data_IF_101248281347
#
_entry.id   IF_101248281347
#
_cell.length_a   1.000
_cell.length_b   1.000
_cell.length_c   1.000
_cell.angle_alpha   90.00
_cell.angle_beta   90.00
_cell.angle_gamma   90.00
#
_symmetry.space_group_name_H-M   'P 1'
#
loop_
_entity.id
_entity.type
_entity.pdbx_description
1 polymer ?
#
# COMPACT_ATOMS: atom_id res chain seq x y z
N UNK A 1 -32.72 -2.98 4.56
CA UNK A 1 -31.85 -2.25 5.12
C UNK A 1 -32.70 -2.13 6.34
N UNK A 2 -32.62 -2.76 7.97
CA UNK A 2 -33.53 -2.55 9.08
C UNK A 2 -32.59 -1.87 9.93
N UNK A 3 -33.62 -1.72 10.86
CA UNK A 3 -33.03 -0.66 12.01
C UNK A 3 -32.20 -1.87 12.93
N UNK A 4 -32.52 -2.59 13.08
CA UNK A 4 -31.87 -3.61 13.70
C UNK A 4 -30.29 -3.62 13.38
N UNK A 5 -29.84 -4.25 12.49
CA UNK A 5 -28.58 -4.29 11.34
C UNK A 5 -27.81 -2.71 11.70
N UNK A 6 -28.58 -1.60 11.69
CA UNK A 6 -27.55 -0.54 11.86
C UNK A 6 -27.46 -0.35 13.43
N UNK A 7 -28.43 -0.88 14.62
CA UNK A 7 -27.96 -0.86 15.73
C UNK A 7 -26.79 -1.66 15.98
N UNK A 8 -26.61 -2.88 15.02
CA UNK A 8 -25.42 -3.91 15.92
C UNK A 8 -24.59 -3.25 15.04
N UNK A 9 -24.25 -2.55 14.18
CA UNK A 9 -22.95 -2.22 12.86
C UNK A 9 -22.43 -1.36 14.15
N UNK A 10 -23.41 -0.09 14.59
CA UNK A 10 -23.36 1.19 15.31
C UNK A 10 -21.95 0.72 17.03
N UNK A 11 -22.80 0.22 17.40
CA UNK A 11 -22.22 -0.93 18.59
C UNK A 11 -20.88 -1.96 18.55
N UNK A 12 -20.68 -2.62 17.12
CA UNK A 12 -19.21 -2.68 17.01
C UNK A 12 -18.51 -1.54 16.77
N UNK A 13 -18.71 -0.66 15.73
CA UNK A 13 -18.05 0.53 15.61
C UNK A 13 -17.62 1.16 16.82
N UNK A 14 -18.79 1.33 17.85
CA UNK A 14 -18.14 2.17 19.23
C UNK A 14 -17.69 1.06 20.08
N UNK A 15 -17.83 0.14 20.24
CA UNK A 15 -16.44 -1.20 20.63
C UNK A 15 -15.29 -1.22 20.03
N UNK A 16 -15.31 -0.93 19.36
CA UNK A 16 -13.70 -1.16 18.55
C UNK A 16 -12.92 0.29 18.55
N UNK A 17 -13.45 1.00 18.35
CA UNK A 17 -12.68 2.34 18.32
C UNK A 17 -11.96 2.50 20.23
N UNK A 18 -12.63 2.54 20.76
CA UNK A 18 -11.36 2.68 22.57
C UNK A 18 -10.51 1.34 22.32
N UNK A 19 -10.82 0.40 21.97
CA UNK A 19 -9.43 -0.78 22.03
C UNK A 19 -8.72 -0.28 20.63
N UNK A 20 -8.86 0.22 19.60
CA UNK A 20 -7.74 1.26 19.19
C UNK A 20 -6.94 2.23 19.93
N UNK A 21 -7.56 3.31 20.18
CA UNK A 21 -7.53 4.06 20.65
C UNK A 21 -6.16 3.88 22.20
N UNK A 22 -6.67 3.19 23.22
CA UNK A 22 -5.85 2.62 24.04
C UNK A 22 -4.99 1.58 24.79
N UNK A 23 -5.65 0.35 23.74
CA UNK A 23 -4.95 -0.68 23.49
C UNK A 23 -3.31 -1.04 22.82
N UNK A 24 -4.29 -0.60 21.78
CA UNK A 24 -2.89 -0.58 20.61
C UNK A 24 -2.13 0.62 20.44
N UNK A 25 -2.41 1.57 20.91
CA UNK A 25 -1.55 2.40 21.17
C UNK A 25 -0.58 2.78 22.04
N UNK A 26 -1.12 2.50 23.02
CA UNK A 26 -0.18 2.34 24.28
C UNK A 26 0.69 1.82 24.13
N UNK A 27 0.64 0.02 24.14
CA UNK A 27 1.68 -0.69 23.57
C UNK A 27 2.50 -1.09 22.43
N UNK A 28 2.33 -0.02 21.21
CA UNK A 28 3.04 0.47 19.92
C UNK A 28 4.04 1.43 20.50
N UNK A 29 3.58 2.21 21.24
CA UNK A 29 4.53 3.19 21.91
C UNK A 29 5.32 2.60 22.92
N UNK A 30 5.15 2.03 23.56
CA UNK A 30 6.27 0.77 24.26
C UNK A 30 7.36 0.30 23.31
N UNK A 31 6.79 -0.36 22.17
CA UNK A 31 7.83 -1.40 21.21
C UNK A 31 8.33 -0.56 20.31
N UNK A 32 7.77 0.60 20.09
CA UNK A 32 8.45 1.75 19.10
C UNK A 32 9.57 1.85 19.91
N UNK A 33 9.72 2.84 21.61
CA UNK A 33 10.89 2.96 22.35
C UNK A 33 12.36 2.42 22.18
N UNK A 34 11.51 0.65 21.98
CA UNK A 34 12.50 -0.67 21.94
C UNK A 34 12.97 -1.12 20.51
N UNK A 35 12.07 -0.59 19.77
CA UNK A 35 12.80 -0.64 18.39
C UNK A 35 13.17 0.24 17.69
N UNK A 36 13.29 1.42 18.62
CA UNK A 36 14.31 2.56 18.23
C UNK A 36 15.49 2.65 17.71
N UNK A 37 15.96 1.55 19.20
CA UNK A 37 17.30 1.27 19.54
C UNK A 37 17.98 -0.34 17.93
N UNK A 38 16.91 -0.15 17.37
CA UNK A 38 17.17 -1.10 16.30
C UNK A 38 17.12 -0.88 15.21
N UNK A 39 16.68 0.54 15.09
CA UNK A 39 16.49 1.13 13.15
C UNK A 39 17.76 1.92 12.95
N UNK A 40 18.42 2.40 13.89
CA UNK A 40 19.12 3.19 13.34
C UNK A 40 20.16 2.57 11.74
N UNK A 41 20.55 1.35 11.49
CA UNK A 41 20.84 0.51 10.74
C UNK A 41 20.14 -0.15 9.28
N UNK A 42 19.08 0.79 9.38
CA UNK A 42 18.29 0.08 8.29
C UNK A 42 17.64 0.83 7.11
N UNK A 43 18.23 1.75 6.74
CA UNK A 43 17.59 2.63 5.82
C UNK A 43 17.15 1.52 4.30
N UNK A 44 15.99 1.88 4.17
CA UNK A 44 15.03 1.08 3.19
C UNK A 44 14.73 2.12 2.32
N UNK A 45 14.08 1.26 1.04
CA UNK A 45 13.46 1.81 -0.36
C UNK A 45 12.45 3.31 0.30
N UNK A 46 11.53 2.60 1.48
CA UNK A 46 10.87 3.72 2.00
C UNK A 46 11.26 5.60 1.84
N UNK A 47 12.98 5.73 2.21
CA UNK A 47 13.85 6.75 2.02
C UNK A 47 13.52 7.54 0.56
N UNK A 48 13.22 6.53 -0.13
CA UNK A 48 13.82 6.93 -1.68
C UNK A 48 12.63 6.99 -2.28
N UNK A 49 11.62 5.85 -2.20
CA UNK A 49 10.81 5.47 -3.04
C UNK A 49 9.31 5.02 -2.32
N UNK A 50 8.26 5.60 -2.53
CA UNK A 50 7.00 5.54 -1.89
C UNK A 50 5.70 5.94 -3.15
N UNK A 51 4.99 4.90 -2.77
CA UNK A 51 3.72 5.15 -3.73
C UNK A 51 2.46 4.81 -3.13
N UNK A 52 1.12 5.31 -2.96
CA UNK A 52 -0.02 5.09 -2.82
C UNK A 52 -1.20 5.16 -3.73
N UNK A 53 -1.95 4.79 -4.13
CA UNK A 53 -3.09 4.97 -5.17
C UNK A 53 -3.77 5.80 -4.31
N UNK A 54 -4.24 5.85 -3.45
CA UNK A 54 -5.44 6.47 -2.29
C UNK A 54 -6.53 5.48 -2.53
N UNK A 55 -7.50 5.63 -1.35
CA UNK A 55 -8.55 4.88 -1.15
C UNK A 55 -9.78 5.79 -0.52
N UNK A 56 -10.93 5.26 -0.25
CA UNK A 56 -11.76 6.17 0.15
C UNK A 56 -12.69 6.89 -0.28
N UNK A 57 -13.47 6.92 -1.35
CA UNK A 57 -13.87 7.90 -1.93
C UNK A 57 -15.40 8.75 -0.98
N UNK A 58 -14.91 9.98 -1.31
CA UNK A 58 -16.26 10.41 -0.48
C UNK A 58 -17.90 10.36 -0.99
N UNK A 59 -17.33 11.15 -2.00
CA UNK A 59 -18.29 10.81 -3.41
C UNK A 59 -18.60 9.30 -4.50
N UNK A 60 -19.51 9.14 -4.29
CA UNK A 60 -19.53 7.43 -4.96
C UNK A 60 -19.36 7.67 -6.59
N UNK A 61 -18.45 7.13 -7.17
CA UNK A 61 -18.30 6.37 -8.53
C UNK A 61 -17.10 7.87 -8.95
N UNK A 62 -16.66 8.56 -7.69
CA UNK A 62 -15.72 9.74 -8.26
C UNK A 62 -14.28 9.05 -7.77
N UNK A 63 -13.22 8.77 -8.36
CA UNK A 63 -11.99 8.09 -8.05
C UNK A 63 -10.72 9.32 -8.39
N UNK A 64 -11.49 10.16 -8.49
CA UNK A 64 -10.78 11.61 -8.96
C UNK A 64 -9.63 12.12 -7.33
N UNK A 65 -8.43 12.06 -7.25
CA UNK A 65 -7.58 12.20 -6.20
C UNK A 65 -7.77 13.05 -5.37
N UNK A 66 -9.14 14.68 -5.87
CA UNK A 66 -9.55 15.27 -4.79
C UNK A 66 -10.47 14.55 -3.93
N UNK A 67 -11.23 13.36 -4.15
CA UNK A 67 -12.20 13.08 -3.83
C UNK A 67 -11.83 11.59 -2.99
N UNK A 68 -10.80 11.14 -2.81
CA UNK A 68 -10.10 10.44 -1.95
C UNK A 68 -9.71 10.97 -0.29
N UNK A 69 -10.51 10.17 0.74
CA UNK A 69 -10.11 10.29 2.16
C UNK A 69 -8.52 9.71 2.26
N UNK A 70 -8.06 8.85 1.56
CA UNK A 70 -6.37 8.45 1.47
C UNK A 70 -5.84 8.72 0.83
N UNK A 71 -4.82 9.63 0.87
CA UNK A 71 -4.17 10.29 -0.30
C UNK A 71 -3.34 9.51 -1.45
N UNK A 72 -3.16 9.86 -3.04
CA UNK A 72 -3.08 9.33 -3.62
C UNK A 72 -1.77 10.31 -4.41
N UNK A 73 -0.94 9.10 -4.96
CA UNK A 73 0.16 10.10 -5.36
C UNK A 73 1.88 9.03 -5.01
N UNK A 74 2.96 9.39 -5.87
CA UNK A 74 3.91 8.61 -6.23
C UNK A 74 5.52 9.42 -5.30
N UNK A 75 6.37 8.81 -4.60
CA UNK A 75 7.72 9.94 -4.55
C UNK A 75 8.68 9.40 -5.08
N UNK A 76 9.86 9.89 -5.71
CA UNK A 76 10.76 9.08 -6.42
C UNK A 76 11.97 9.85 -5.53
N UNK A 77 13.36 9.23 -5.95
CA UNK A 77 14.37 9.86 -5.45
C UNK A 77 14.68 10.46 -4.42
N UNK A 78 13.51 10.21 -3.45
CA UNK A 78 13.44 10.75 -1.86
C UNK A 78 13.25 12.67 -1.95
N UNK A 79 12.88 12.49 -2.79
CA UNK A 79 11.68 14.04 -3.39
C UNK A 79 10.83 14.17 -2.32
N UNK A 80 10.43 14.32 -1.52
CA UNK A 80 9.06 14.37 -0.57
C UNK A 80 8.61 15.72 -0.50
N UNK A 81 8.77 16.74 -1.39
CA UNK A 81 8.50 17.98 -1.82
C UNK A 81 7.77 17.71 -3.31
N UNK A 82 7.98 16.79 -3.91
CA UNK A 82 7.72 16.85 -5.51
C UNK A 82 6.77 15.59 -5.41
N UNK A 83 5.59 15.45 -5.24
CA UNK A 83 4.54 14.47 -5.19
C UNK A 83 3.93 13.98 -6.56
N UNK A 84 4.03 13.00 -7.19
CA UNK A 84 3.65 12.76 -8.45
C UNK A 84 2.72 11.67 -8.63
N UNK A 85 1.32 12.13 -9.48
CA UNK A 85 0.39 12.23 -9.97
C UNK A 85 0.43 10.68 -10.13
N UNK A 86 -0.18 9.81 -10.11
CA UNK A 86 -0.14 8.19 -10.42
C UNK A 86 -1.85 7.57 -11.46
N UNK A 87 -1.34 7.49 -13.04
CA UNK A 87 -1.93 7.10 -13.65
C UNK A 87 -2.31 5.57 -13.66
N UNK A 88 -3.23 4.70 -13.46
CA UNK A 88 -3.18 3.12 -13.98
C UNK A 88 -3.41 2.85 -15.10
N UNK A 89 -4.03 3.98 -16.21
CA UNK A 89 -4.11 3.62 -17.24
C UNK A 89 -2.73 4.10 -18.54
N UNK A 90 -1.93 4.88 -17.61
CA UNK A 90 -0.57 5.18 -18.63
C UNK A 90 0.13 3.70 -18.75
N UNK A 91 0.37 2.81 -19.57
CA UNK A 91 1.27 1.95 -19.93
C UNK A 91 2.48 1.88 -19.43
N UNK A 92 3.20 3.23 -19.56
CA UNK A 92 4.80 3.31 -19.14
C UNK A 92 4.39 3.99 -17.25
N UNK A 93 3.90 3.91 -16.97
CA UNK A 93 3.97 4.43 -15.70
C UNK A 93 4.39 2.66 -14.69
N UNK A 94 3.13 2.43 -14.49
CA UNK A 94 3.07 0.84 -13.58
C UNK A 94 3.49 -0.32 -14.82
N UNK A 95 4.34 -1.09 -14.08
CA UNK A 95 5.09 -2.00 -14.71
C UNK A 95 5.10 -3.08 -14.16
N UNK A 96 5.06 -4.68 -14.49
CA UNK A 96 5.63 -5.80 -13.95
C UNK A 96 6.88 -6.44 -14.75
N UNK A 97 7.73 -6.78 -14.29
CA UNK A 97 8.81 -7.44 -15.08
C UNK A 97 8.74 -9.00 -14.60
N UNK A 98 8.86 -9.83 -15.18
CA UNK A 98 9.16 -11.38 -15.16
C UNK A 98 10.40 -12.07 -14.85
N UNK A 99 11.37 -11.27 -15.18
CA UNK A 99 12.86 -11.73 -15.12
C UNK A 99 13.30 -12.79 -13.61
N UNK A 100 12.80 -12.62 -12.94
CA UNK A 100 13.32 -13.12 -11.85
C UNK A 100 11.82 -13.86 -11.46
N UNK A 101 10.48 -13.94 -11.99
CA UNK A 101 9.47 -14.69 -11.47
C UNK A 101 9.49 -16.19 -12.33
N UNK A 102 8.41 -17.17 -11.84
CA UNK A 102 7.91 -18.11 -12.37
C UNK A 102 7.24 -17.97 -13.87
N UNK A 103 7.11 -16.65 -13.97
CA UNK A 103 6.10 -16.34 -15.47
C UNK A 103 6.94 -16.62 -16.53
N UNK A 104 6.21 -16.35 -17.89
CA UNK A 104 7.21 -16.65 -18.86
C UNK A 104 5.66 -15.40 -20.42
N UNK A 105 6.48 -14.16 -20.56
CA UNK A 105 6.10 -13.61 -21.34
C UNK A 105 6.49 -13.59 -22.96
N UNK A 106 5.62 -13.55 -23.40
CA UNK A 106 5.73 -13.87 -25.46
C UNK A 106 6.87 -12.93 -26.25
N UNK A 107 7.06 -11.80 -25.04
CA UNK A 107 7.48 -10.87 -25.47
C UNK A 107 9.44 -10.67 -24.52
N UNK A 108 9.48 -11.40 -23.86
CA UNK A 108 10.51 -11.85 -23.09
C UNK A 108 11.06 -13.30 -23.79
N UNK A 109 11.70 -13.37 -24.82
CA UNK A 109 12.07 -13.81 -25.65
C UNK A 109 12.92 -14.64 -24.59
N UNK A 110 12.50 -16.04 -25.13
CA UNK A 110 12.93 -17.09 -24.96
C UNK A 110 13.98 -17.66 -23.29
N UNK A 111 13.89 -17.90 -22.83
CA UNK A 111 14.48 -18.07 -21.33
C UNK A 111 14.26 -18.82 -20.52
N UNK A 112 13.04 -19.58 -21.36
CA UNK A 112 11.90 -20.76 -20.66
C UNK A 112 12.40 -22.49 -20.94
N UNK A 113 13.04 -22.00 -22.47
CA UNK A 113 13.44 -23.19 -23.17
C UNK A 113 14.18 -24.28 -22.43
N UNK A 114 15.52 -23.40 -21.81
CA UNK A 114 16.75 -24.31 -21.34
C UNK A 114 16.75 -24.81 -19.95
N UNK A 115 15.55 -24.34 -19.47
CA UNK A 115 16.00 -25.46 -18.10
C UNK A 115 15.20 -26.20 -17.60
N UNK A 116 14.31 -26.89 -18.91
CA UNK A 116 13.73 -28.38 -18.85
C UNK A 116 14.61 -29.33 -19.17
N UNK A 117 15.71 -29.14 -19.98
CA UNK A 117 16.20 -30.57 -20.54
C UNK A 117 17.54 -30.94 -19.88
N UNK A 118 17.85 -30.62 -18.17
CA UNK A 118 19.21 -31.23 -17.85
C UNK A 118 18.74 -31.18 -16.04
N UNK A 119 17.93 -32.45 -16.34
CA UNK A 119 17.81 -33.58 -15.09
C UNK A 119 17.24 -35.26 -15.82
#
# INVERSE_FOLDING_TARGET
MNMERLNLVSSIIKKSSPVLRTGLSSGRLADCQLLQRLGKNRRRVIEHESAAYGEFPDNPNDYSASNLLLPRGAIINGRFDEIHPVDLTAPDEIQEFVTHSWYTYVTAIMIRACIRGMV
#
